data_IF_342300968642
#
_entry.id   IF_342300968642
#
_cell.length_a   1.000
_cell.length_b   1.000
_cell.length_c   1.000
_cell.angle_alpha   90.00
_cell.angle_beta   90.00
_cell.angle_gamma   90.00
#
_symmetry.space_group_name_H-M   'P 1'
#
loop_
_entity.id
_entity.type
_entity.pdbx_description
1 polymer ?
#
# COMPACT_ATOMS: atom_id res chain seq x y z
N UNK A 1 8.96 -11.80 14.68
CA UNK A 1 9.11 -10.95 13.21
C UNK A 1 9.75 -10.08 13.40
N UNK A 2 11.39 -9.78 12.41
CA UNK A 2 12.16 -9.17 12.49
C UNK A 2 11.78 -7.87 12.67
N UNK A 3 12.32 -7.15 14.01
CA UNK A 3 12.24 -5.16 13.81
C UNK A 3 12.17 -4.77 12.90
N UNK A 4 11.95 -4.46 11.72
CA UNK A 4 12.38 -3.42 11.11
C UNK A 4 13.29 -2.25 10.94
N UNK A 5 14.22 -1.99 11.54
CA UNK A 5 15.06 -0.67 11.45
C UNK A 5 14.31 1.07 10.77
N UNK A 6 14.11 1.46 12.15
CA UNK A 6 13.52 2.63 11.46
C UNK A 6 14.36 3.07 10.10
N UNK A 7 15.73 2.88 10.44
CA UNK A 7 16.53 3.75 8.92
C UNK A 7 15.99 2.55 7.93
N UNK A 8 15.83 1.23 8.18
CA UNK A 8 15.35 0.79 6.55
C UNK A 8 13.97 1.11 6.35
N UNK A 9 13.50 1.44 7.34
CA UNK A 9 11.82 1.97 7.11
C UNK A 9 11.83 3.46 6.37
N UNK A 10 13.10 4.30 6.41
CA UNK A 10 12.93 5.20 6.11
C UNK A 10 13.78 5.32 3.78
N UNK A 11 14.38 4.35 4.77
CA UNK A 11 14.99 3.98 2.64
C UNK A 11 14.35 3.27 1.80
N UNK A 12 13.14 2.21 2.62
CA UNK A 12 12.51 1.97 2.07
C UNK A 12 11.42 2.67 1.51
N UNK A 13 10.76 3.85 2.37
CA UNK A 13 10.27 4.87 2.27
C UNK A 13 10.34 5.82 0.65
N UNK A 14 11.62 6.40 1.13
CA UNK A 14 12.25 6.71 -0.05
C UNK A 14 12.56 6.22 -1.39
N UNK A 15 12.21 5.25 -1.49
CA UNK A 15 12.77 4.67 -2.67
C UNK A 15 11.15 4.18 -3.44
N UNK A 16 10.13 4.34 -2.56
CA UNK A 16 8.53 4.24 -2.87
C UNK A 16 8.18 6.46 -3.52
N UNK A 17 8.79 6.59 -2.43
CA UNK A 17 8.47 8.07 -2.95
C UNK A 17 8.88 8.53 -4.16
N UNK A 18 10.48 8.39 -4.71
CA UNK A 18 11.16 8.21 -5.89
C UNK A 18 10.47 7.98 -7.25
N UNK A 19 9.60 6.31 -6.59
CA UNK A 19 8.98 5.47 -7.94
C UNK A 19 7.80 6.45 -8.25
N UNK A 20 6.87 7.09 -7.28
CA UNK A 20 5.58 7.73 -7.57
C UNK A 20 5.95 9.11 -8.09
N UNK A 21 7.37 9.63 -8.14
CA UNK A 21 7.63 11.19 -8.23
C UNK A 21 7.09 11.97 -7.40
N UNK A 22 7.39 11.61 -6.00
CA UNK A 22 6.46 12.47 -4.89
C UNK A 22 7.55 13.11 -4.47
N UNK A 23 7.12 14.37 -4.13
CA UNK A 23 7.96 15.41 -3.62
C UNK A 23 7.35 15.31 -1.76
N UNK A 24 8.33 15.23 -0.90
CA UNK A 24 7.86 15.63 0.29
C UNK A 24 8.78 16.69 1.11
N UNK A 25 8.37 17.99 1.75
CA UNK A 25 8.93 19.21 2.33
C UNK A 25 9.41 18.19 2.98
N UNK A 26 10.92 19.15 3.54
CA UNK A 26 11.52 18.51 4.51
C UNK A 26 11.60 18.35 5.65
N UNK A 27 11.01 19.42 5.96
CA UNK A 27 9.91 20.33 7.43
C UNK A 27 8.87 18.50 7.94
N UNK A 28 8.27 17.78 6.26
CA UNK A 28 7.34 16.73 6.79
C UNK A 28 7.82 15.55 6.54
N UNK A 29 9.05 15.05 6.63
CA UNK A 29 9.42 13.88 5.64
C UNK A 29 9.15 13.07 6.94
N UNK A 30 9.71 13.50 8.39
CA UNK A 30 9.80 13.27 9.91
C UNK A 30 8.25 12.05 9.86
N UNK A 31 7.33 13.19 10.08
CA UNK A 31 5.86 12.93 10.17
C UNK A 31 5.06 12.03 9.01
N UNK A 32 5.21 12.08 8.11
CA UNK A 32 5.61 10.88 6.60
C UNK A 32 5.84 10.03 7.03
N UNK A 33 7.41 9.53 7.78
CA UNK A 33 7.44 8.44 8.04
C UNK A 33 6.99 7.89 8.75
N UNK A 34 6.91 8.38 10.14
CA UNK A 34 6.17 7.70 11.22
C UNK A 34 4.55 7.42 10.77
N UNK A 35 3.83 8.03 10.37
CA UNK A 35 2.55 7.59 9.27
C UNK A 35 2.69 6.27 8.80
N UNK A 36 4.02 6.02 7.82
CA UNK A 36 4.16 4.86 7.29
C UNK A 36 4.62 3.82 7.73
N UNK A 37 5.38 3.63 9.07
CA UNK A 37 5.37 2.70 9.90
C UNK A 37 4.17 2.32 10.60
N UNK A 38 3.56 3.29 10.77
CA UNK A 38 1.91 2.83 11.70
C UNK A 38 1.29 2.35 10.25
N UNK A 39 0.92 2.90 9.46
CA UNK A 39 0.72 2.37 7.82
C UNK A 39 1.00 0.91 7.58
N UNK A 40 2.12 0.51 8.04
CA UNK A 40 2.78 -1.05 7.93
C UNK A 40 2.56 -2.12 8.50
N UNK A 41 2.60 -1.34 10.18
CA UNK A 41 1.68 -2.27 10.92
C UNK A 41 0.37 -2.56 10.87
N UNK A 42 -0.07 -1.51 10.40
CA UNK A 42 -1.42 -1.62 10.15
C UNK A 42 -2.11 -3.44 8.78
N UNK A 43 -1.31 -2.76 7.86
CA UNK A 43 -1.28 -4.27 6.65
C UNK A 43 -0.83 -5.29 6.79
N UNK A 44 -0.04 -5.29 8.05
CA UNK A 44 0.36 -6.44 8.74
C UNK A 44 -0.42 -6.99 9.36
N UNK A 45 -1.39 -6.73 9.91
CA UNK A 45 -2.68 -7.28 10.38
C UNK A 45 -4.02 -7.68 10.06
N UNK A 46 -3.77 -6.65 8.66
CA UNK A 46 -4.64 -6.95 7.16
C UNK A 46 -4.52 -8.39 6.72
N UNK A 47 -3.36 -8.71 7.21
CA UNK A 47 -2.67 -9.96 6.15
C UNK A 47 -2.89 -11.37 7.03
N UNK A 48 -4.29 -11.87 6.64
CA UNK A 48 -4.76 -12.62 6.90
C UNK A 48 -4.36 -13.70 6.12
N UNK A 49 -4.66 -15.08 6.71
CA UNK A 49 -4.30 -16.19 5.05
C UNK A 49 -5.38 -15.96 3.78
N UNK A 50 -5.39 -16.05 2.96
CA UNK A 50 -6.35 -15.94 1.98
C UNK A 50 -6.14 -17.19 0.97
N UNK A 51 -6.88 -17.74 0.44
CA UNK A 51 -7.24 -18.74 -0.10
C UNK A 51 -7.52 -18.34 -1.55
N UNK A 52 -7.04 -19.05 -2.72
CA UNK A 52 -7.44 -18.47 -4.01
C UNK A 52 -8.62 -18.24 -4.29
N UNK A 53 -9.83 -18.59 -3.53
CA UNK A 53 -11.14 -17.93 -3.76
C UNK A 53 -11.72 -16.82 -3.17
N UNK A 54 -10.44 -15.98 -2.42
CA UNK A 54 -10.58 -14.67 -1.80
C UNK A 54 -11.06 -14.14 -2.79
N UNK A 55 -11.80 -13.49 -3.48
CA UNK A 55 -11.74 -12.35 -4.51
C UNK A 55 -11.37 -11.26 -4.35
N UNK A 56 -11.63 -10.10 -4.87
CA UNK A 56 -11.31 -8.57 -4.58
C UNK A 56 -12.62 -8.41 -4.67
N UNK A 57 -13.67 -7.77 -3.37
CA UNK A 57 -14.34 -6.96 -3.25
C UNK A 57 -15.20 -6.60 -4.74
N UNK A 58 -14.23 -5.96 -5.30
CA UNK A 58 -14.47 -5.58 -6.83
C UNK A 58 -14.04 -6.23 -7.81
N UNK A 59 -15.24 -6.71 -8.37
CA UNK A 59 -14.85 -7.92 -9.64
C UNK A 59 -15.32 -7.07 -11.23
N UNK A 60 -14.42 -6.86 -12.19
CA UNK A 60 -15.01 -6.48 -13.43
C UNK A 60 -16.05 -7.28 -14.32
N UNK A 61 -17.00 -7.03 -14.52
CA UNK A 61 -17.97 -7.36 -15.41
C UNK A 61 -18.32 -6.92 -16.86
N UNK A 62 -18.11 -7.74 -17.99
CA UNK A 62 -18.23 -7.46 -19.16
C UNK A 62 -19.49 -7.23 -19.53
N UNK A 63 -20.65 -7.06 -18.21
CA UNK A 63 -21.82 -6.58 -18.76
C UNK A 63 -21.93 -5.13 -19.32
N UNK A 64 -21.64 -4.77 -20.29
CA UNK A 64 -21.87 -3.88 -21.34
C UNK A 64 -22.20 -3.82 -22.61
N UNK A 65 -23.67 -3.78 -22.88
CA UNK A 65 -24.75 -3.05 -23.42
C UNK A 65 -24.77 -4.67 -24.82
N UNK A 66 -25.15 -5.72 -24.45
CA UNK A 66 -26.34 -6.56 -25.79
C UNK A 66 -27.11 -5.16 -26.18
N UNK A 67 -26.64 -4.42 -27.21
CA UNK A 67 -27.75 -3.90 -27.72
C UNK A 67 -28.48 -4.62 -29.23
N UNK A 68 -29.47 -5.25 -28.85
CA UNK A 68 -30.08 -5.86 -29.94
C UNK A 68 -30.65 -7.48 -29.53
N UNK A 69 -32.12 -7.12 -29.14
CA UNK A 69 -33.27 -7.89 -29.58
C UNK A 69 -34.47 -7.05 -29.73
#
# INVERSE_FOLDING_TARGET
>A
MSETSAADLKRELEALLRRAEVAVPADRMDAVLAGYGDLKRMCALLRQPRTAAAEPSNIFSLVTLMKGA
#
